data_IF_533834798920
#
_entry.id   IF_533834798920
#
_cell.length_a   1.000
_cell.length_b   1.000
_cell.length_c   1.000
_cell.angle_alpha   90.00
_cell.angle_beta   90.00
_cell.angle_gamma   90.00
#
_symmetry.space_group_name_H-M   'P 1'
#
loop_
_entity.id
_entity.type
_entity.pdbx_description
1 polymer ?
#
# COMPACT_ATOMS: atom_id res chain seq x y z
N UNK A 1 -4.42 16.99 26.17
CA UNK A 1 -3.31 15.97 25.53
C UNK A 1 -4.38 15.07 25.60
N UNK A 2 -4.86 15.12 23.84
CA UNK A 2 -5.02 13.61 22.88
C UNK A 2 -4.63 13.26 21.65
N UNK A 3 -3.27 12.93 22.02
CA UNK A 3 -2.93 12.17 21.01
C UNK A 3 -3.22 10.63 20.65
N UNK A 4 -5.06 10.73 20.09
CA UNK A 4 -5.13 9.38 20.64
C UNK A 4 -5.96 8.79 18.90
N UNK A 5 -5.44 9.74 18.26
CA UNK A 5 -6.15 9.81 16.89
C UNK A 5 -5.30 9.52 15.69
N UNK A 6 -3.95 8.94 15.84
CA UNK A 6 -2.28 8.65 14.95
C UNK A 6 -2.51 7.07 14.61
N UNK A 7 -3.57 6.33 14.85
CA UNK A 7 -3.12 4.85 14.85
C UNK A 7 -4.30 4.37 13.39
N UNK A 8 -5.01 5.00 12.66
CA UNK A 8 -5.86 4.68 11.71
C UNK A 8 -5.77 4.86 9.88
N UNK A 9 -5.62 4.02 9.49
CA UNK A 9 -5.48 3.72 8.16
C UNK A 9 -6.98 3.87 7.66
N UNK A 10 -7.28 5.71 8.02
CA UNK A 10 -8.76 5.22 7.57
C UNK A 10 -8.67 6.20 6.50
N UNK A 11 -9.53 5.39 5.21
CA UNK A 11 -10.14 5.50 3.65
C UNK A 11 -11.73 6.32 4.22
N UNK A 12 -11.87 7.35 4.01
CA UNK A 12 -13.22 7.77 4.07
C UNK A 12 -13.73 8.00 2.71
N UNK A 13 -15.42 7.50 2.24
CA UNK A 13 -15.64 7.72 1.02
C UNK A 13 -16.86 8.93 1.80
N UNK A 14 -16.11 10.16 0.86
CA UNK A 14 -17.70 10.68 0.82
C UNK A 14 -18.71 10.75 -0.67
N UNK A 15 -19.89 10.49 0.11
CA UNK A 15 -21.00 10.51 -1.36
C UNK A 15 -21.77 11.76 -0.95
N UNK A 16 -22.08 12.25 -1.96
CA UNK A 16 -22.56 13.13 -2.64
C UNK A 16 -24.19 12.76 -3.08
N UNK A 17 -25.04 13.10 -2.60
CA UNK A 17 -26.71 12.79 -3.11
C UNK A 17 -26.78 12.95 -4.36
N UNK A 18 -26.21 14.10 -5.23
CA UNK A 18 -26.45 14.73 -6.54
C UNK A 18 -24.42 14.78 -7.18
N UNK A 19 -23.71 14.02 -7.27
CA UNK A 19 -22.89 13.96 -8.03
C UNK A 19 -21.82 12.68 -7.90
N UNK A 20 -20.43 13.03 -8.42
CA UNK A 20 -19.79 11.81 -8.35
C UNK A 20 -18.99 11.65 -7.19
N UNK A 21 -19.03 10.29 -6.28
CA UNK A 21 -18.52 9.78 -5.02
C UNK A 21 -16.65 10.36 -5.28
N UNK A 22 -16.21 10.30 -4.06
CA UNK A 22 -14.61 11.21 -4.12
C UNK A 22 -14.51 10.07 -2.47
N UNK A 23 -13.05 9.08 -3.00
CA UNK A 23 -12.25 8.55 -1.55
C UNK A 23 -11.25 9.63 -1.34
N UNK A 24 -11.06 9.94 0.11
CA UNK A 24 -10.12 10.75 0.81
C UNK A 24 -9.27 9.27 1.35
N UNK A 25 -7.88 9.57 1.34
CA UNK A 25 -7.10 8.84 1.86
C UNK A 25 -5.94 9.68 2.32
N UNK A 26 -5.25 9.22 2.93
CA UNK A 26 -3.19 9.56 3.16
C UNK A 26 -2.61 9.45 1.77
N UNK A 27 -2.02 10.48 1.72
CA UNK A 27 -0.66 10.80 0.96
C UNK A 27 -0.10 9.05 0.42
N UNK A 28 0.41 8.80 1.80
CA UNK A 28 1.21 7.86 2.06
C UNK A 28 0.53 6.23 1.39
N UNK A 29 -0.88 6.32 2.35
CA UNK A 29 -1.75 5.09 1.55
C UNK A 29 -1.93 4.95 0.15
N UNK A 30 -2.25 6.10 -0.39
CA UNK A 30 -2.31 6.08 -1.80
C UNK A 30 -0.96 5.59 -2.42
N UNK A 31 0.22 6.51 -1.93
CA UNK A 31 1.36 5.98 -2.84
C UNK A 31 1.49 4.48 -2.43
N UNK A 32 1.49 4.12 -1.73
CA UNK A 32 1.68 2.52 -1.24
C UNK A 32 1.19 1.66 -1.96
N UNK A 33 -0.70 2.11 -2.46
CA UNK A 33 -1.46 1.30 -3.41
C UNK A 33 -0.84 1.52 -5.19
N UNK A 34 -0.53 2.75 -5.05
CA UNK A 34 0.21 2.69 -7.04
C UNK A 34 1.50 1.64 -7.07
N UNK A 35 2.35 1.78 -5.79
CA UNK A 35 3.43 1.25 -5.84
C UNK A 35 3.05 -0.13 -5.83
N UNK A 36 2.17 -0.53 -5.33
CA UNK A 36 2.25 -2.23 -4.86
C UNK A 36 1.38 -2.40 -6.69
N UNK A 37 0.64 -1.46 -7.30
CA UNK A 37 0.32 -2.01 -8.64
C UNK A 37 1.11 -1.81 -9.45
N UNK A 38 1.91 -0.89 -9.51
CA UNK A 38 3.02 -0.72 -9.92
C UNK A 38 4.13 -1.55 -10.36
N UNK A 39 4.63 -2.45 -9.38
CA UNK A 39 5.16 -4.08 -9.26
C UNK A 39 4.57 -4.72 -9.32
N UNK A 40 3.25 -5.15 -9.59
CA UNK A 40 2.23 -6.19 -10.00
C UNK A 40 1.47 -5.97 -11.29
N UNK A 41 1.95 -4.56 -12.09
CA UNK A 41 1.58 -4.45 -13.43
C UNK A 41 1.94 -5.03 -14.83
N UNK A 42 3.11 -6.15 -14.53
CA UNK A 42 3.73 -6.35 -15.74
C UNK A 42 4.32 -7.74 -14.98
N UNK A 43 4.12 -8.95 -16.02
CA UNK A 43 4.87 -10.49 -15.27
C UNK A 43 6.00 -10.63 -15.14
N UNK A 44 6.54 -9.31 -16.12
CA UNK A 44 8.29 -9.15 -15.60
C UNK A 44 8.60 -8.90 -14.25
N UNK A 45 7.75 -7.75 -13.50
CA UNK A 45 8.14 -7.07 -12.40
C UNK A 45 7.61 -7.57 -11.69
N UNK A 46 6.66 -8.55 -11.69
CA UNK A 46 5.87 -9.49 -10.69
C UNK A 46 6.82 -10.59 -10.44
N UNK A 47 7.27 -11.37 -11.44
CA UNK A 47 8.46 -12.36 -11.27
C UNK A 47 9.34 -11.87 -10.40
N UNK A 48 10.28 -10.77 -10.83
CA UNK A 48 10.96 -9.87 -9.99
C UNK A 48 10.80 -10.06 -8.69
N UNK A 49 9.72 -9.60 -8.44
CA UNK A 49 9.03 -9.07 -6.97
C UNK A 49 8.56 -11.07 -6.39
N UNK A 50 8.31 -11.39 -6.85
CA UNK A 50 8.25 -12.62 -6.12
C UNK A 50 9.80 -13.63 -5.92
N UNK A 51 10.61 -13.52 -6.91
CA UNK A 51 12.15 -14.46 -7.12
C UNK A 51 12.81 -13.44 -5.74
N UNK A 52 12.69 -12.02 -5.32
CA UNK A 52 12.77 -11.39 -4.08
C UNK A 52 12.46 -11.74 -2.93
N UNK A 53 11.13 -11.57 -2.96
CA UNK A 53 10.42 -12.27 -1.59
C UNK A 53 10.95 -13.72 -1.27
N UNK A 54 10.96 -14.62 -2.11
CA UNK A 54 11.48 -16.21 -1.96
C UNK A 54 13.22 -16.22 -1.84
N UNK A 55 13.38 -14.76 -2.12
CA UNK A 55 14.67 -15.13 -1.75
C UNK A 55 14.95 -14.96 -0.53
N UNK A 56 14.59 -13.75 0.47
CA UNK A 56 14.50 -13.37 1.83
C UNK A 56 13.82 -14.19 2.75
N UNK A 57 12.41 -15.51 2.28
CA UNK A 57 12.41 -16.13 2.83
C UNK A 57 13.04 -17.46 3.06
N UNK A 58 13.78 -17.62 2.37
CA UNK A 58 14.88 -18.47 2.32
C UNK A 58 16.31 -18.70 2.44
N UNK A 59 16.75 -17.27 3.10
CA UNK A 59 18.05 -16.56 3.46
C UNK A 59 17.75 -16.38 4.84
N UNK A 60 17.96 -16.84 5.77
CA UNK A 60 18.24 -16.23 6.95
C UNK A 60 18.79 -15.03 7.34
N UNK A 61 18.01 -13.69 8.33
CA UNK A 61 18.68 -12.54 8.01
C UNK A 61 19.92 -12.54 8.23
N UNK A 62 20.18 -12.09 7.79
CA UNK A 62 22.02 -12.00 7.77
C UNK A 62 21.86 -10.64 8.60
N UNK A 63 21.87 -11.75 10.40
CA UNK A 63 22.57 -10.71 11.31
C UNK A 63 23.86 -10.02 10.89
N UNK A 64 24.02 -8.94 11.15
CA UNK A 64 25.28 -8.19 11.23
C UNK A 64 25.30 -7.58 12.75
#
# INVERSE_FOLDING_TARGET
MPNSVNNNEDIVVVVRSKGKTVVVMRLEEYNSIQETIYLNSTLANRARLETSIARIETTKPLQK
#
